data_IF_900318231033
#
_entry.id   IF_900318231033
#
_cell.length_a   1.000
_cell.length_b   1.000
_cell.length_c   1.000
_cell.angle_alpha   90.00
_cell.angle_beta   90.00
_cell.angle_gamma   90.00
#
_symmetry.space_group_name_H-M   'P 1'
#
loop_
_entity.id
_entity.type
_entity.pdbx_description
1 polymer ?
#
# COMPACT_ATOMS: atom_id res chain seq x y z
N UNK A 1 -15.83 45.80 -12.91
CA UNK A 1 -16.53 45.43 -11.70
C UNK A 1 -16.61 43.73 -12.22
N UNK A 2 -17.61 43.47 -12.79
CA UNK A 2 -18.32 42.01 -13.30
C UNK A 2 -17.20 41.39 -13.96
N UNK A 3 -16.22 41.81 -14.37
CA UNK A 3 -14.74 41.09 -14.98
C UNK A 3 -13.67 40.38 -14.25
N UNK A 4 -13.74 40.91 -13.38
CA UNK A 4 -12.82 41.48 -12.03
C UNK A 4 -13.19 39.92 -10.92
N UNK A 5 -14.39 39.75 -10.76
CA UNK A 5 -15.33 38.72 -9.91
C UNK A 5 -15.57 37.40 -10.63
N UNK A 6 -15.62 37.38 -12.40
CA UNK A 6 -15.46 36.30 -13.14
C UNK A 6 -14.00 35.73 -12.70
N UNK A 7 -12.85 36.34 -12.95
CA UNK A 7 -11.49 35.78 -12.66
C UNK A 7 -11.32 35.29 -11.30
N UNK A 8 -11.95 35.93 -10.13
CA UNK A 8 -11.57 35.70 -8.67
C UNK A 8 -12.05 33.93 -8.74
N UNK A 9 -13.35 33.81 -9.36
CA UNK A 9 -14.06 32.44 -9.17
C UNK A 9 -13.38 31.48 -9.93
N UNK A 10 -12.76 31.81 -10.53
CA UNK A 10 -11.51 30.61 -11.81
C UNK A 10 -10.55 30.27 -10.36
N UNK A 11 -9.94 31.02 -9.90
CA UNK A 11 -8.84 30.64 -8.52
C UNK A 11 -9.71 29.91 -8.05
N UNK A 12 -10.78 29.81 -7.44
CA UNK A 12 -10.95 28.87 -6.24
C UNK A 12 -11.31 27.47 -6.84
N UNK A 13 -10.99 26.90 -7.58
CA UNK A 13 -10.93 25.57 -8.43
C UNK A 13 -9.83 25.13 -8.52
N UNK A 14 -8.48 25.44 -8.07
CA UNK A 14 -7.69 25.03 -7.57
C UNK A 14 -7.70 23.61 -6.87
N UNK A 15 -8.45 22.78 -7.83
CA UNK A 15 -8.49 21.36 -6.54
C UNK A 15 -7.37 20.91 -6.39
N UNK A 16 -7.14 20.89 -4.84
CA UNK A 16 -5.54 20.38 -4.52
C UNK A 16 -5.82 18.87 -4.68
N UNK A 17 -5.29 18.40 -5.73
CA UNK A 17 -5.01 16.89 -6.51
C UNK A 17 -4.34 16.26 -4.88
N UNK A 18 -5.52 15.75 -4.27
CA UNK A 18 -4.70 14.45 -2.64
C UNK A 18 -3.74 13.88 -3.15
N UNK A 19 -2.48 13.95 -2.93
CA UNK A 19 -1.92 13.30 -3.12
C UNK A 19 -2.07 11.51 -2.34
N UNK A 20 -2.74 10.95 -3.27
CA UNK A 20 -3.29 9.17 -2.55
C UNK A 20 -2.60 8.36 -2.46
N UNK A 21 -0.97 8.52 -2.96
CA UNK A 21 -0.05 7.23 -2.95
C UNK A 21 0.60 6.88 -1.61
N UNK A 22 0.66 5.80 -1.38
CA UNK A 22 1.63 5.58 -0.44
C UNK A 22 2.46 5.81 0.23
N UNK A 23 3.72 6.43 -1.00
CA UNK A 23 4.55 6.79 -1.02
C UNK A 23 4.28 8.20 0.11
N UNK A 24 3.32 8.94 -0.26
CA UNK A 24 3.03 10.30 0.62
C UNK A 24 3.00 9.71 2.28
N UNK A 25 2.27 9.01 2.20
CA UNK A 25 1.65 8.33 3.81
C UNK A 25 3.23 7.84 4.63
N UNK A 26 4.05 7.68 3.41
CA UNK A 26 5.04 6.73 4.13
C UNK A 26 6.20 8.13 4.67
N UNK A 27 6.11 9.28 3.61
CA UNK A 27 7.37 10.26 3.56
C UNK A 27 6.77 10.96 5.33
N UNK A 28 5.42 11.03 5.32
CA UNK A 28 5.03 12.15 6.76
C UNK A 28 4.76 11.17 7.68
N UNK A 29 5.29 9.48 8.10
CA UNK A 29 5.26 9.44 9.40
C UNK A 29 6.57 8.34 9.53
N UNK A 30 7.50 8.45 8.32
CA UNK A 30 8.79 7.65 7.98
C UNK A 30 9.58 8.03 9.78
N UNK A 31 9.80 9.22 9.26
CA UNK A 31 10.91 9.90 11.14
C UNK A 31 9.82 9.55 12.23
N UNK A 32 8.67 9.68 12.42
CA UNK A 32 7.59 9.11 13.87
C UNK A 32 7.64 7.28 13.91
N UNK A 33 8.17 6.15 12.53
CA UNK A 33 8.45 5.30 13.01
C UNK A 33 9.58 4.88 13.59
N UNK A 34 9.42 3.46 14.55
CA UNK A 34 10.26 2.35 14.76
C UNK A 34 11.49 2.49 13.70
N UNK A 35 10.94 1.90 12.67
CA UNK A 35 11.38 1.44 11.77
C UNK A 35 10.93 1.71 10.28
N UNK A 36 12.11 1.98 9.50
CA UNK A 36 11.11 2.45 8.02
C UNK A 36 12.07 1.94 7.10
N UNK A 37 11.69 1.30 6.06
CA UNK A 37 12.90 0.93 5.05
C UNK A 37 12.08 1.27 3.49
N UNK A 38 12.77 1.20 2.33
CA UNK A 38 12.35 1.99 0.97
C UNK A 38 13.08 0.71 -0.05
N UNK A 39 13.10 0.07 -0.62
CA UNK A 39 14.15 -0.48 -1.52
C UNK A 39 13.25 -0.94 -3.14
N UNK A 40 14.27 -0.75 -4.02
CA UNK A 40 13.92 -0.51 -5.54
C UNK A 40 13.23 -2.36 -5.74
N UNK A 41 12.66 -2.66 -6.44
CA UNK A 41 12.82 -4.63 -6.54
C UNK A 41 13.38 -5.01 -7.01
N UNK A 42 14.37 -4.13 -8.03
CA UNK A 42 15.75 -4.72 -8.50
C UNK A 42 16.73 -5.41 -7.90
N UNK A 43 16.87 -4.13 -6.24
CA UNK A 43 17.51 -4.76 -5.26
C UNK A 43 17.45 -5.51 -3.84
N UNK A 44 16.17 -6.04 -4.20
CA UNK A 44 15.37 -6.87 -3.83
C UNK A 44 15.94 -8.33 -4.12
N UNK A 45 15.49 -8.63 -5.54
CA UNK A 45 15.89 -9.83 -5.94
C UNK A 45 17.30 -10.00 -6.30
N UNK A 46 18.38 -9.02 -5.67
CA UNK A 46 19.41 -9.64 -5.69
C UNK A 46 20.13 -10.69 -4.69
N UNK A 47 19.32 -10.20 -3.36
CA UNK A 47 19.79 -10.33 -2.11
C UNK A 47 18.80 -11.81 -1.52
N UNK A 48 17.67 -11.74 -1.88
CA UNK A 48 16.63 -13.15 -1.84
C UNK A 48 17.38 -14.20 -2.88
N UNK A 49 17.82 -15.48 -2.24
CA UNK A 49 17.88 -16.78 -2.70
C UNK A 49 16.54 -17.26 -3.33
N UNK A 50 16.93 -18.08 -4.80
CA UNK A 50 16.10 -18.11 -6.25
C UNK A 50 15.39 -18.94 -5.42
N UNK A 51 15.37 -20.23 -4.65
CA UNK A 51 14.70 -20.81 -3.99
C UNK A 51 13.42 -20.27 -3.10
N UNK A 52 13.03 -19.47 -2.31
CA UNK A 52 12.60 -18.22 -1.74
C UNK A 52 11.33 -17.60 -2.62
N UNK A 53 11.93 -17.24 -3.79
CA UNK A 53 11.72 -16.65 -4.62
C UNK A 53 10.46 -17.15 -5.76
N UNK A 54 10.49 -18.33 -5.95
CA UNK A 54 9.52 -18.95 -7.19
C UNK A 54 8.37 -18.52 -6.86
N UNK A 55 7.49 -18.30 -5.96
CA UNK A 55 6.06 -17.95 -5.90
C UNK A 55 5.95 -16.16 -6.00
N UNK A 56 7.27 -15.91 -5.44
CA UNK A 56 6.87 -14.40 -5.49
C UNK A 56 7.75 -13.63 -6.77
N UNK A 57 8.75 -14.23 -7.34
CA UNK A 57 9.14 -13.52 -8.78
C UNK A 57 8.44 -13.02 -9.76
N UNK A 58 7.23 -13.51 -10.12
CA UNK A 58 5.93 -12.49 -10.54
C UNK A 58 5.81 -11.12 -10.53
N UNK A 59 5.11 -11.04 -8.95
CA UNK A 59 5.55 -10.11 -8.38
C UNK A 59 6.67 -9.00 -8.19
N UNK A 60 7.42 -9.57 -7.95
CA UNK A 60 8.84 -8.85 -7.68
C UNK A 60 9.32 -8.15 -9.12
N UNK A 61 9.37 -9.07 -10.21
CA UNK A 61 8.98 -8.64 -11.52
C UNK A 61 8.65 -7.11 -12.01
N UNK A 62 7.64 -6.95 -11.86
CA UNK A 62 6.13 -6.28 -11.76
C UNK A 62 6.20 -4.55 -10.67
N UNK A 63 6.92 -5.22 -9.76
CA UNK A 63 6.86 -4.37 -8.96
C UNK A 63 8.38 -3.20 -8.88
N UNK A 64 8.11 -2.15 -8.50
CA UNK A 64 9.23 -0.77 -8.63
C UNK A 64 9.52 -1.03 -7.34
N UNK A 65 9.04 -0.33 -6.25
CA UNK A 65 9.42 0.04 -5.18
C UNK A 65 8.73 -0.81 -4.01
N UNK A 66 9.34 -1.28 -2.73
CA UNK A 66 8.74 -1.06 -1.54
C UNK A 66 9.34 -0.51 -0.41
N UNK A 67 8.56 -0.12 0.54
CA UNK A 67 8.16 0.82 2.03
C UNK A 67 7.86 -0.16 2.58
N UNK A 68 8.35 -0.12 3.58
CA UNK A 68 7.93 -0.76 4.87
C UNK A 68 7.98 0.46 6.23
N UNK A 69 6.71 0.23 7.09
CA UNK A 69 7.07 1.35 8.14
C UNK A 69 6.62 0.53 9.33
N UNK A 70 7.06 0.31 10.16
CA UNK A 70 7.12 -0.45 11.68
C UNK A 70 7.13 0.49 12.59
N UNK A 71 5.80 0.00 13.31
CA UNK A 71 5.59 1.28 14.60
C UNK A 71 4.88 0.29 15.95
N UNK A 72 5.97 0.06 16.88
CA UNK A 72 5.81 -0.61 17.98
C UNK A 72 5.00 0.64 19.24
N UNK A 73 5.55 1.91 18.95
CA UNK A 73 4.61 2.37 19.82
C UNK A 73 3.67 3.39 19.50
N UNK A 74 2.33 3.59 20.23
CA UNK A 74 0.58 4.62 19.67
C UNK A 74 0.57 3.62 18.38
N UNK A 75 0.37 2.62 18.15
CA UNK A 75 0.25 2.03 17.08
C UNK A 75 -1.02 2.44 16.78
N UNK A 76 -1.97 2.27 18.02
CA UNK A 76 -3.54 2.41 17.67
C UNK A 76 -3.84 3.99 16.78
N UNK A 77 -3.16 5.05 17.23
CA UNK A 77 -3.16 5.92 16.82
C UNK A 77 -2.82 6.35 15.34
N UNK A 78 -1.58 4.90 14.78
CA UNK A 78 -0.72 5.12 13.56
C UNK A 78 -1.98 4.34 12.43
N UNK A 79 -2.49 3.48 12.72
CA UNK A 79 -3.47 2.70 12.30
C UNK A 79 -4.86 3.18 12.30
N UNK A 80 -5.18 4.22 12.97
CA UNK A 80 -6.25 5.36 12.95
C UNK A 80 -5.96 6.39 11.36
N UNK A 81 -4.99 6.82 11.87
CA UNK A 81 -3.92 7.63 10.88
C UNK A 81 -4.04 7.14 9.45
N UNK A 82 -3.58 5.72 9.40
CA UNK A 82 -3.79 5.24 8.44
C UNK A 82 -5.15 4.89 7.69
N UNK A 83 -5.54 3.91 8.13
CA UNK A 83 -7.13 4.26 8.25
C UNK A 83 -8.24 5.36 7.62
N UNK A 84 -7.74 6.70 8.27
CA UNK A 84 -8.42 7.66 7.70
C UNK A 84 -7.68 8.34 5.94
N UNK A 85 -6.30 7.84 5.92
CA UNK A 85 -5.61 7.70 5.10
C UNK A 85 -6.45 7.39 3.92
N UNK A 86 -6.90 6.10 3.83
CA UNK A 86 -7.04 4.70 3.08
C UNK A 86 -8.87 5.63 2.53
N UNK A 87 -9.11 6.29 3.59
CA UNK A 87 -10.53 6.36 3.39
C UNK A 87 -10.84 8.20 2.77
N UNK A 88 -9.84 8.61 2.87
CA UNK A 88 -9.32 10.05 1.72
C UNK A 88 -8.93 9.42 0.62
N UNK A 89 -8.16 8.47 -0.27
CA UNK A 89 -7.52 8.01 -1.24
C UNK A 89 -8.24 7.71 -1.67
N UNK A 90 -7.58 6.99 -2.80
CA UNK A 90 -8.62 5.79 -3.87
C UNK A 90 -8.25 4.41 -4.13
N UNK A 91 -7.47 4.19 -2.51
CA UNK A 91 -7.39 3.07 -2.45
C UNK A 91 -8.88 2.13 -2.02
N UNK A 92 -9.14 0.85 -3.08
CA UNK A 92 -9.93 -0.60 -2.97
C UNK A 92 -9.47 -1.01 -1.56
N UNK A 93 -10.75 -1.14 -0.09
CA UNK A 93 -10.40 -2.38 0.52
C UNK A 93 -10.32 -3.83 -0.35
N UNK A 94 -9.94 -4.78 -0.44
CA UNK A 94 -9.73 -5.83 -0.96
C UNK A 94 -9.47 -6.82 0.22
N UNK A 95 -9.30 -7.21 1.43
CA UNK A 95 -9.58 -7.45 2.35
C UNK A 95 -8.98 -7.05 3.69
N UNK A 96 -10.12 -7.37 4.57
CA UNK A 96 -9.94 -6.94 5.96
C UNK A 96 -10.51 -7.58 7.16
N UNK A 97 -10.02 -8.47 7.87
CA UNK A 97 -10.20 -8.94 8.90
C UNK A 97 -9.65 -8.73 9.92
N UNK A 98 -10.37 -8.75 11.38
CA UNK A 98 -10.17 -7.95 12.55
C UNK A 98 -10.45 -9.02 13.71
N UNK A 99 -10.23 -9.27 14.20
CA UNK A 99 -10.00 -9.74 16.00
C UNK A 99 -9.91 -8.93 16.96
N UNK A 100 -9.87 -9.09 18.57
CA UNK A 100 -9.95 -8.31 19.11
C UNK A 100 -8.54 -7.41 19.09
N UNK A 101 -7.09 -8.13 19.15
CA UNK A 101 -5.82 -7.67 19.14
C UNK A 101 -5.64 -7.64 18.12
N UNK A 102 -6.01 -8.12 16.71
CA UNK A 102 -5.47 -8.39 15.41
C UNK A 102 -6.18 -7.54 14.54
N UNK A 103 -5.25 -6.98 13.23
CA UNK A 103 -5.97 -6.32 12.14
C UNK A 103 -5.27 -6.55 10.90
N UNK A 104 -5.77 -7.44 9.99
CA UNK A 104 -4.88 -7.74 8.84
C UNK A 104 -6.14 -6.85 7.45
N UNK A 105 -5.33 -5.90 6.96
CA UNK A 105 -5.72 -5.28 5.47
C UNK A 105 -5.63 -4.90 4.92
N UNK A 106 -5.53 -5.31 3.44
CA UNK A 106 -5.28 -5.50 2.17
C UNK A 106 -5.59 -4.55 1.43
N UNK A 107 -5.45 -3.58 0.54
CA UNK A 107 -5.71 -2.88 -0.26
C UNK A 107 -4.79 -2.15 -1.78
N UNK A 108 -5.58 -1.98 -2.56
CA UNK A 108 -5.16 -1.75 -3.57
C UNK A 108 -5.26 -0.58 -4.20
N UNK A 109 -4.71 0.60 -4.85
CA UNK A 109 -5.34 1.24 -6.05
C UNK A 109 -4.67 1.54 -7.13
N UNK A 110 -6.11 1.40 -7.89
CA UNK A 110 -6.36 1.41 -9.47
C UNK A 110 -6.45 2.05 -10.64
N UNK A 111 -5.15 1.93 -11.32
CA UNK A 111 -5.55 3.40 -12.65
C UNK A 111 -5.79 2.99 -13.30
N UNK A 112 -6.40 3.05 -14.88
CA UNK A 112 -6.14 2.89 -15.99
C UNK A 112 -6.38 1.07 -16.05
N UNK A 113 -7.52 0.31 -15.73
CA UNK A 113 -7.44 -0.70 -15.43
C UNK A 113 -5.49 -1.84 -15.17
N UNK A 114 -5.08 -1.06 -14.57
CA UNK A 114 -3.80 -1.70 -13.39
C UNK A 114 -3.95 -1.23 -11.86
N UNK A 115 -3.62 -2.02 -11.04
CA UNK A 115 -3.24 -1.95 -9.88
C UNK A 115 -1.59 -1.20 -9.82
N UNK A 116 -1.68 -0.34 -9.39
CA UNK A 116 -0.68 0.86 -9.15
C UNK A 116 0.26 0.72 -7.55
N UNK A 117 -0.51 0.62 -6.98
CA UNK A 117 0.36 0.47 -5.45
C UNK A 117 -0.33 -0.45 -4.83
N UNK A 118 -0.41 -1.52 -3.96
CA UNK A 118 -0.88 -2.63 -2.92
C UNK A 118 -0.38 -2.06 -1.68
N UNK A 119 -1.14 -2.39 -0.47
CA UNK A 119 -0.72 -1.94 0.80
C UNK A 119 -1.38 -3.26 1.90
N UNK A 120 -0.08 -4.00 2.62
CA UNK A 120 -0.69 -4.65 3.39
C UNK A 120 -0.63 -3.80 4.97
N UNK A 121 -1.54 -3.56 5.71
CA UNK A 121 -1.64 -3.37 7.24
C UNK A 121 -1.44 -5.19 7.81
N UNK A 122 -0.90 -4.90 8.95
CA UNK A 122 -0.85 -6.07 10.16
C UNK A 122 -0.58 -4.86 11.48
N UNK A 123 -1.83 -5.05 12.30
CA UNK A 123 -1.56 -4.84 13.65
C UNK A 123 -1.25 -5.73 14.56
N UNK A 124 -0.76 -5.84 15.31
CA UNK A 124 -1.18 -6.73 16.48
C UNK A 124 -0.72 -6.31 18.04
N UNK A 125 -1.69 -6.16 18.83
CA UNK A 125 -1.14 -5.71 20.08
C UNK A 125 -0.50 -4.19 19.99
N UNK A 126 0.02 -4.06 20.45
CA UNK A 126 0.77 -2.20 20.36
C UNK A 126 1.81 -1.86 19.16
N UNK A 127 1.67 -3.19 17.96
CA UNK A 127 2.71 -3.11 16.71
C UNK A 127 1.85 -2.92 15.60
N UNK A 128 2.18 -2.03 14.60
CA UNK A 128 1.83 -1.82 13.45
C UNK A 128 2.40 -2.09 12.34
N UNK A 129 2.02 -3.09 11.49
CA UNK A 129 3.64 -2.90 9.75
C UNK A 129 2.36 -2.73 8.81
N UNK A 130 3.41 -1.62 8.78
CA UNK A 130 2.53 -1.05 6.96
C UNK A 130 3.63 -1.27 5.89
N UNK A 131 3.05 -2.36 4.68
CA UNK A 131 3.91 -2.55 3.72
C UNK A 131 3.46 -2.21 2.39
N UNK A 132 4.14 -0.74 1.61
CA UNK A 132 3.43 -0.28 0.37
C UNK A 132 4.26 -1.24 -0.81
N UNK A 133 3.89 -1.41 -2.10
CA UNK A 133 4.03 -2.08 -3.19
C UNK A 133 3.69 -1.24 -4.24
N UNK A 134 4.37 -0.22 -4.56
CA UNK A 134 4.37 0.24 -6.11
C UNK A 134 4.54 -0.41 -6.73
N UNK A 135 3.14 -1.12 -8.05
CA UNK A 135 3.12 -2.11 -9.41
C UNK A 135 2.79 -1.60 -10.34
N UNK A 136 2.76 -2.29 -11.43
CA UNK A 136 1.86 -2.14 -12.69
C UNK A 136 1.03 -3.72 -12.78
N UNK A 137 1.11 -3.80 -11.91
CA UNK A 137 -0.39 -5.53 -12.45
C UNK A 137 -1.45 -5.53 -13.11
N UNK A 138 -1.74 -6.40 -13.72
CA UNK A 138 -2.93 -6.46 -14.28
C UNK A 138 -4.37 -7.17 -12.98
N UNK A 139 -5.81 -7.44 -13.28
CA UNK A 139 -6.19 -7.98 -12.20
C UNK A 139 -5.63 -9.80 -12.48
N UNK A 140 -5.29 -10.09 -13.72
CA UNK A 140 -4.73 -11.17 -14.01
C UNK A 140 -3.77 -11.47 -13.67
N UNK A 141 -2.77 -10.80 -13.56
CA UNK A 141 -1.49 -11.07 -12.53
C UNK A 141 -1.98 -11.15 -11.16
N UNK A 142 -2.73 -11.07 -10.69
CA UNK A 142 -3.16 -10.81 -9.39
C UNK A 142 -3.79 -12.03 -9.47
N UNK A 143 -4.63 -12.51 -10.06
CA UNK A 143 -5.00 -14.25 -10.08
C UNK A 143 -4.16 -15.03 -10.32
N UNK A 144 -2.91 -15.18 -11.28
CA UNK A 144 -1.77 -16.06 -11.37
C UNK A 144 -1.40 -15.80 -10.18
N UNK A 145 -1.35 -14.63 -9.52
CA UNK A 145 -0.35 -15.04 -7.70
C UNK A 145 -1.17 -15.63 -6.96
N UNK A 146 -2.55 -15.69 -6.58
CA UNK A 146 -2.94 -16.39 -5.89
C UNK A 146 -3.66 -17.46 -6.24
N UNK A 147 -3.82 -17.76 -7.36
CA UNK A 147 -4.19 -18.91 -7.95
C UNK A 147 -3.04 -20.34 -7.87
N UNK A 148 -1.86 -19.77 -8.14
CA UNK A 148 -0.54 -20.37 -7.27
C UNK A 148 -0.43 -21.40 -6.30
N UNK A 149 -0.96 -20.80 -5.16
CA UNK A 149 -1.18 -20.44 -3.69
C UNK A 149 -2.44 -21.98 -3.57
N UNK A 150 -3.76 -21.74 -4.78
CA UNK A 150 -4.61 -23.30 -4.13
C UNK A 150 -3.94 -24.28 -5.14
N UNK A 151 -3.09 -24.55 -5.05
CA UNK A 151 -2.48 -25.91 -5.74
C UNK A 151 -1.28 -26.88 -4.75
N UNK A 152 -1.53 -26.29 -3.56
CA UNK A 152 -1.24 -27.28 -2.55
C UNK A 152 -2.33 -27.32 -1.61
N UNK A 153 -2.55 -28.46 -1.58
CA UNK A 153 -3.67 -29.41 -0.66
C UNK A 153 -2.47 -29.02 0.48
N UNK A 154 -3.77 -28.66 1.77
CA UNK A 154 -3.48 -29.46 3.34
C UNK A 154 -2.85 -30.57 3.28
N UNK A 155 -1.62 -30.88 3.78
CA UNK A 155 -1.19 -32.47 4.05
C UNK A 155 -2.05 -33.07 5.17
N UNK A 156 -3.07 -33.64 5.22
CA UNK A 156 -3.48 -34.05 6.23
C UNK A 156 -2.63 -35.15 7.27
#
# INVERSE_FOLDING_TARGET
MKKILLLLIIVTFSSCAVNTSFNTFYQNHEDDSEFSFGLSSALIARFLPDEDMQEIKPLLKKAKHIRILVFSEYAEDKSEKFDKFIDRSRFEEMVKLKSEDNKIGFFTLKRNKKIKEMVLEISSGDDLVLIGLKTNLTEEDLDKIFEGKKAEKPIM
#
